data_IF_092381655865
#
_entry.id   IF_092381655865
#
_cell.length_a   1.000
_cell.length_b   1.000
_cell.length_c   1.000
_cell.angle_alpha   90.00
_cell.angle_beta   90.00
_cell.angle_gamma   90.00
#
_symmetry.space_group_name_H-M   'P 1'
#
loop_
_entity.id
_entity.type
_entity.pdbx_description
1 polymer ?
#
# COMPACT_ATOMS: atom_id res chain seq x y z
N UNK A 1 -31.80 53.47 -49.28
CA UNK A 1 -31.11 53.94 -47.92
C UNK A 1 -31.04 53.37 -46.96
N UNK A 2 -30.41 53.44 -45.66
CA UNK A 2 -31.01 52.31 -44.25
C UNK A 2 -29.88 53.69 -43.35
N UNK A 3 -30.95 53.42 -42.16
CA UNK A 3 -30.46 53.38 -40.58
C UNK A 3 -31.17 52.96 -40.13
N UNK A 4 -30.97 52.38 -39.01
CA UNK A 4 -30.07 51.98 -38.38
C UNK A 4 -30.03 51.21 -36.61
N UNK A 5 -29.48 50.41 -36.18
CA UNK A 5 -29.45 49.14 -34.97
C UNK A 5 -30.20 50.19 -33.79
N UNK A 6 -30.94 49.56 -33.04
CA UNK A 6 -30.78 49.60 -31.60
C UNK A 6 -31.06 48.51 -30.36
N UNK A 7 -30.74 48.16 -29.59
CA UNK A 7 -30.98 46.72 -28.67
C UNK A 7 -31.93 46.97 -27.53
N UNK A 8 -31.97 45.67 -26.90
CA UNK A 8 -32.62 45.28 -25.69
C UNK A 8 -33.43 46.05 -24.97
N UNK A 9 -34.71 45.37 -24.50
CA UNK A 9 -34.77 44.80 -23.07
C UNK A 9 -35.88 43.73 -22.83
N UNK A 10 -36.12 43.07 -22.06
CA UNK A 10 -37.62 42.30 -21.47
C UNK A 10 -37.27 41.00 -21.05
N UNK A 11 -36.28 40.51 -20.17
CA UNK A 11 -36.81 39.24 -19.39
C UNK A 11 -37.66 38.97 -19.07
N UNK A 12 -38.38 37.84 -19.88
CA UNK A 12 -40.18 37.33 -18.65
C UNK A 12 -39.32 35.79 -18.59
N UNK A 13 -39.29 35.34 -17.79
CA UNK A 13 -39.34 34.08 -16.77
C UNK A 13 -40.50 33.03 -17.38
N UNK A 14 -40.08 31.90 -17.52
CA UNK A 14 -40.83 30.73 -17.35
C UNK A 14 -41.62 30.53 -16.47
N UNK A 15 -42.88 30.03 -16.46
CA UNK A 15 -43.83 29.72 -14.78
C UNK A 15 -43.16 28.44 -14.43
N UNK A 16 -43.62 28.37 -13.54
CA UNK A 16 -42.98 26.93 -12.74
C UNK A 16 -44.13 25.81 -13.18
N UNK A 17 -44.32 25.15 -14.32
CA UNK A 17 -44.97 23.37 -14.24
C UNK A 17 -44.93 22.73 -13.58
N UNK A 18 -45.64 22.89 -12.68
CA UNK A 18 -45.42 21.64 -11.18
C UNK A 18 -46.01 20.48 -11.80
N UNK A 19 -44.92 19.71 -12.92
CA UNK A 19 -45.78 18.42 -13.33
C UNK A 19 -45.54 17.31 -12.52
N UNK A 20 -46.57 17.30 -11.35
CA UNK A 20 -46.50 15.74 -10.95
C UNK A 20 -45.83 14.26 -10.76
N UNK A 21 -44.46 14.40 -10.24
CA UNK A 21 -44.10 13.13 -10.80
C UNK A 21 -44.54 11.72 -10.54
N UNK A 22 -45.19 11.61 -11.98
CA UNK A 22 -45.94 10.27 -11.78
C UNK A 22 -45.15 9.01 -11.53
N UNK A 23 -44.58 8.68 -10.63
CA UNK A 23 -43.48 7.35 -10.08
C UNK A 23 -44.13 5.79 -11.02
N UNK A 24 -43.98 6.38 -12.09
CA UNK A 24 -43.98 5.15 -12.98
C UNK A 24 -42.91 4.12 -13.12
N UNK A 25 -42.99 2.82 -12.04
CA UNK A 25 -42.14 2.10 -11.49
C UNK A 25 -40.97 1.46 -12.88
N UNK A 26 -40.03 1.87 -13.15
CA UNK A 26 -39.24 1.62 -14.26
C UNK A 26 -38.92 0.53 -14.39
N UNK A 27 -39.54 -0.34 -15.30
CA UNK A 27 -39.86 -1.62 -16.07
C UNK A 27 -38.14 -2.17 -16.13
N UNK A 28 -37.67 -3.35 -15.26
CA UNK A 28 -36.31 -3.46 -15.45
C UNK A 28 -35.79 -3.47 -16.39
N UNK A 29 -34.64 -2.50 -16.70
CA UNK A 29 -34.05 -2.83 -18.21
C UNK A 29 -33.02 -3.80 -18.35
N UNK A 30 -33.39 -4.78 -19.48
CA UNK A 30 -32.92 -5.77 -19.63
C UNK A 30 -31.35 -5.90 -19.81
N UNK A 31 -30.93 -7.09 -20.44
CA UNK A 31 -29.21 -7.18 -20.36
C UNK A 31 -28.86 -6.16 -21.61
N UNK A 32 -27.95 -4.78 -20.90
CA UNK A 32 -27.96 -3.77 -22.63
C UNK A 32 -27.10 -4.82 -22.83
N UNK A 33 -27.00 -5.28 -23.85
CA UNK A 33 -26.01 -5.19 -25.08
C UNK A 33 -24.94 -4.43 -26.38
N UNK A 34 -24.47 -3.22 -25.62
CA UNK A 34 -24.51 -2.42 -26.71
C UNK A 34 -22.85 -2.07 -26.38
N UNK A 35 -22.00 -1.30 -27.58
CA UNK A 35 -20.77 -1.00 -27.62
C UNK A 35 -20.62 -0.14 -26.10
N UNK A 36 -21.23 0.22 -25.56
CA UNK A 36 -21.35 1.47 -24.31
C UNK A 36 -21.34 0.43 -23.03
N UNK A 37 -21.61 -0.78 -23.14
CA UNK A 37 -21.90 -1.68 -22.14
C UNK A 37 -21.03 -3.13 -21.90
N UNK A 38 -20.80 -3.14 -23.27
CA UNK A 38 -19.44 -4.50 -22.84
C UNK A 38 -18.67 -3.87 -21.83
N UNK A 39 -17.64 -4.96 -21.63
CA UNK A 39 -16.42 -4.91 -20.52
C UNK A 39 -15.76 -4.22 -21.24
N UNK A 40 -15.43 -2.74 -21.44
CA UNK A 40 -14.45 -2.33 -21.46
C UNK A 40 -13.17 -2.94 -21.01
N UNK A 41 -12.48 -3.30 -21.90
CA UNK A 41 -11.83 -4.32 -22.28
C UNK A 41 -10.50 -4.47 -21.02
N UNK A 42 -9.68 -5.26 -20.53
CA UNK A 42 -9.12 -5.69 -18.97
C UNK A 42 -8.24 -4.16 -18.82
N UNK A 43 -7.90 -3.80 -19.85
CA UNK A 43 -6.69 -2.38 -19.57
C UNK A 43 -7.48 -0.95 -19.58
N UNK A 44 -8.94 -0.89 -20.17
CA UNK A 44 -9.18 0.02 -20.11
C UNK A 44 -9.84 0.85 -19.08
N UNK A 45 -10.21 0.01 -18.02
CA UNK A 45 -10.33 0.51 -16.47
C UNK A 45 -9.34 0.70 -16.00
N UNK A 46 -8.67 -0.21 -15.90
CA UNK A 46 -6.85 0.71 -15.22
C UNK A 46 -6.29 1.24 -15.40
N UNK A 47 -6.64 2.02 -16.85
CA UNK A 47 -5.81 2.87 -17.78
C UNK A 47 -6.82 4.61 -17.07
N UNK A 48 -8.16 4.22 -16.95
CA UNK A 48 -9.07 5.56 -16.56
C UNK A 48 -8.82 5.24 -15.08
N UNK A 49 -8.21 4.50 -14.38
CA UNK A 49 -8.02 4.32 -12.88
C UNK A 49 -6.99 5.42 -12.88
N UNK A 50 -6.00 4.82 -13.34
CA UNK A 50 -4.54 5.26 -13.45
C UNK A 50 -4.45 6.90 -13.64
N UNK A 51 -5.25 6.94 -14.96
CA UNK A 51 -5.26 8.74 -15.52
C UNK A 51 -5.94 9.25 -14.29
N UNK A 52 -7.52 9.10 -13.33
CA UNK A 52 -8.06 9.61 -12.33
C UNK A 52 -7.30 10.06 -11.62
N UNK A 53 -5.89 8.41 -10.78
CA UNK A 53 -5.47 8.56 -9.39
C UNK A 53 -4.15 9.99 -10.03
N UNK A 54 -3.88 10.12 -10.92
CA UNK A 54 -2.95 11.20 -11.20
C UNK A 54 -3.01 12.52 -11.42
N UNK A 55 -4.77 13.03 -12.19
CA UNK A 55 -5.09 14.01 -11.19
C UNK A 55 -5.16 14.40 -9.95
N UNK A 56 -5.79 13.38 -9.40
CA UNK A 56 -6.28 13.55 -8.15
C UNK A 56 -4.93 13.82 -7.44
N UNK A 57 -3.73 13.00 -7.46
CA UNK A 57 -2.26 13.15 -6.97
C UNK A 57 -1.96 14.72 -7.25
N UNK A 58 -2.43 15.12 -8.74
CA UNK A 58 -1.83 16.73 -9.27
C UNK A 58 -2.27 17.90 -8.30
N UNK A 59 -4.02 17.55 -7.95
CA UNK A 59 -4.37 18.53 -7.28
C UNK A 59 -4.42 18.60 -5.77
N UNK A 60 -3.91 17.43 -4.98
CA UNK A 60 -3.21 17.34 -3.50
C UNK A 60 -2.30 17.86 -3.79
N UNK A 61 -1.02 17.96 -4.92
CA UNK A 61 0.32 18.69 -4.80
C UNK A 61 0.17 20.35 -4.81
N UNK A 62 -1.40 20.74 -5.95
CA UNK A 62 -1.41 22.10 -5.38
C UNK A 62 -2.20 22.89 -4.13
N UNK A 63 -3.21 22.19 -4.04
CA UNK A 63 -3.73 22.07 -2.59
C UNK A 63 -3.08 22.44 -1.50
N UNK A 64 -1.64 21.46 -1.38
CA UNK A 64 -0.83 21.38 -0.53
C UNK A 64 -0.14 22.47 -0.46
N UNK A 65 0.62 22.99 -1.57
CA UNK A 65 1.25 24.20 -1.95
C UNK A 65 0.81 25.58 -1.76
N UNK A 66 -0.60 25.63 -1.72
CA UNK A 66 -1.74 26.40 -1.44
C UNK A 66 -1.56 26.58 0.09
N UNK A 67 -1.39 25.30 0.79
CA UNK A 67 -1.69 25.87 2.42
C UNK A 67 0.02 25.83 2.84
N UNK A 68 0.50 25.26 2.46
CA UNK A 68 2.17 25.62 3.14
C UNK A 68 2.83 27.06 3.01
N UNK A 69 2.15 27.45 1.57
CA UNK A 69 1.92 29.22 1.01
C UNK A 69 1.44 29.90 2.25
N UNK A 70 0.16 29.50 2.77
CA UNK A 70 -0.33 30.19 3.75
C UNK A 70 0.03 30.20 4.92
N UNK A 71 0.80 29.13 5.48
CA UNK A 71 1.27 28.64 6.99
C UNK A 71 2.74 29.68 6.84
N UNK A 72 3.48 29.74 5.40
CA UNK A 72 4.64 30.65 5.35
C UNK A 72 4.36 32.05 5.58
N UNK A 73 2.68 32.30 5.19
CA UNK A 73 2.73 33.58 5.28
C UNK A 73 1.88 33.73 6.64
N UNK A 74 1.01 33.18 7.25
CA UNK A 74 0.72 33.31 8.65
C UNK A 74 2.20 33.08 9.85
N UNK A 75 2.92 32.47 9.58
CA UNK A 75 4.18 32.67 10.21
C UNK A 75 5.18 33.11 10.14
N UNK A 76 5.39 34.75 8.66
CA UNK A 76 5.85 35.86 8.28
C UNK A 76 5.18 36.75 9.15
N UNK A 77 3.55 37.05 9.12
CA UNK A 77 2.85 37.57 9.85
C UNK A 77 3.27 37.33 11.42
N UNK A 78 3.06 36.06 12.09
CA UNK A 78 3.26 36.03 13.14
C UNK A 78 4.91 36.22 13.80
N UNK A 79 5.82 36.19 13.02
CA UNK A 79 7.50 36.47 13.56
C UNK A 79 7.09 38.05 13.14
N UNK A 80 6.47 38.79 12.53
CA UNK A 80 6.54 40.12 12.40
C UNK A 80 5.97 40.81 13.79
N UNK A 81 4.67 40.15 14.22
CA UNK A 81 3.51 41.04 14.98
C UNK A 81 4.64 40.39 16.25
N UNK A 82 5.59 39.58 16.44
CA UNK A 82 6.19 38.72 17.57
C UNK A 82 7.67 40.03 17.85
N UNK A 83 7.83 40.27 16.45
CA UNK A 83 8.74 41.21 16.19
C UNK A 83 8.72 43.00 16.66
N UNK A 84 7.47 43.20 16.43
CA UNK A 84 6.49 44.39 16.72
C UNK A 84 5.86 44.37 18.56
N UNK A 85 5.84 43.67 19.07
CA UNK A 85 5.56 43.54 20.08
C UNK A 85 6.71 43.62 21.28
N UNK A 86 8.07 43.42 20.64
CA UNK A 86 9.12 43.32 21.80
C UNK A 86 9.31 42.22 22.42
N UNK A 87 8.79 41.36 22.47
CA UNK A 87 8.91 40.06 22.94
C UNK A 87 9.67 39.53 22.83
N UNK A 88 11.39 39.95 22.94
CA UNK A 88 12.48 39.18 23.22
C UNK A 88 12.25 37.79 23.90
N UNK A 89 11.87 37.03 23.71
CA UNK A 89 11.56 35.40 24.43
C UNK A 89 13.26 35.13 24.09
N UNK A 90 13.89 35.11 25.43
CA UNK A 90 15.48 34.70 25.19
C UNK A 90 15.84 33.55 24.83
N UNK A 91 16.66 33.06 23.39
CA UNK A 91 16.95 32.00 23.41
C UNK A 91 17.20 31.12 23.72
N UNK A 92 16.48 29.99 23.86
CA UNK A 92 16.23 28.66 24.61
C UNK A 92 17.83 28.45 25.13
N UNK A 93 17.98 28.65 25.97
CA UNK A 93 19.88 28.21 26.23
C UNK A 93 19.75 26.77 26.62
N UNK A 94 20.70 25.61 25.93
CA UNK A 94 20.84 24.93 25.51
C UNK A 94 21.38 23.97 26.77
N UNK A 95 21.77 24.80 28.01
CA UNK A 95 22.18 24.45 29.46
C UNK A 95 21.20 24.12 30.35
N UNK A 96 21.45 23.26 30.84
CA UNK A 96 20.41 22.43 32.02
C UNK A 96 20.26 23.58 33.13
N UNK A 97 18.99 23.55 33.50
CA UNK A 97 18.71 24.54 35.01
C UNK A 97 19.50 23.95 36.31
N UNK A 98 20.42 24.52 36.90
CA UNK A 98 21.50 24.29 37.83
C UNK A 98 20.46 22.60 38.54
N UNK A 99 19.85 22.49 38.93
CA UNK A 99 18.88 21.61 39.64
C UNK A 99 18.52 20.22 38.79
N UNK A 100 18.95 20.49 37.42
CA UNK A 100 19.26 19.10 36.44
C UNK A 100 20.78 18.80 35.95
N UNK A 101 21.38 20.09 36.21
CA UNK A 101 22.75 19.44 36.59
C UNK A 101 22.99 18.40 37.40
N UNK A 102 23.10 18.84 38.97
CA UNK A 102 22.81 18.73 39.85
C UNK A 102 22.24 17.38 40.20
N UNK A 103 21.15 16.92 39.37
CA UNK A 103 21.01 15.41 39.26
C UNK A 103 21.41 14.15 38.30
N UNK A 104 21.91 14.97 37.36
CA UNK A 104 22.74 14.37 36.36
C UNK A 104 24.23 14.16 36.96
N UNK A 105 24.80 14.96 37.51
CA UNK A 105 26.17 14.55 38.06
C UNK A 105 25.92 13.68 39.34
N UNK A 106 25.33 13.74 40.05
CA UNK A 106 24.56 12.94 40.93
C UNK A 106 23.99 11.62 40.92
N UNK A 107 23.45 11.23 39.34
CA UNK A 107 23.63 9.80 38.86
C UNK A 107 24.57 9.76 37.95
N UNK A 108 25.69 10.25 37.79
CA UNK A 108 26.65 10.10 36.83
C UNK A 108 28.63 9.27 37.95
N UNK A 109 27.81 10.13 39.20
CA UNK A 109 28.90 9.37 40.60
C UNK A 109 28.77 8.28 40.88
N UNK A 110 27.22 7.40 41.58
CA UNK A 110 27.43 6.43 41.48
C UNK A 110 26.06 5.41 40.98
N UNK A 111 26.45 5.19 39.42
CA UNK A 111 25.91 4.02 38.41
C UNK A 111 24.90 2.98 38.93
N UNK A 112 25.20 2.43 39.67
CA UNK A 112 24.99 0.82 40.70
C UNK A 112 23.94 1.48 41.72
N UNK A 113 24.15 2.71 42.02
CA UNK A 113 22.87 2.85 43.17
C UNK A 113 21.69 2.99 42.11
N UNK A 114 21.54 3.59 41.12
CA UNK A 114 20.22 4.10 40.18
C UNK A 114 19.97 2.52 39.69
N UNK A 115 20.60 1.36 39.27
CA UNK A 115 20.38 0.08 39.23
C UNK A 115 19.59 -0.76 40.65
N UNK A 116 19.96 -0.48 41.94
CA UNK A 116 19.77 -1.16 42.80
C UNK A 116 18.72 -0.29 43.91
N UNK A 117 18.33 0.16 42.54
CA UNK A 117 17.05 1.37 43.95
C UNK A 117 15.69 0.46 43.87
N UNK A 118 15.89 -0.91 44.13
CA UNK A 118 14.71 -1.83 44.04
C UNK A 118 13.28 -0.95 45.24
N UNK A 119 12.47 -0.63 44.31
CA UNK A 119 11.26 -0.26 45.21
C UNK A 119 10.72 -1.10 45.93
N UNK A 120 11.06 -2.19 46.52
CA UNK A 120 10.70 -3.32 47.55
C UNK A 120 10.85 -2.94 48.91
N UNK A 121 12.19 -1.87 49.48
CA UNK A 121 12.07 -1.28 50.74
C UNK A 121 11.32 0.03 51.43
N UNK A 122 10.20 0.03 50.26
CA UNK A 122 9.54 0.77 51.04
C UNK A 122 7.97 0.06 51.17
N UNK A 123 7.72 -0.52 51.89
CA UNK A 123 6.27 -0.90 52.43
C UNK A 123 5.75 -2.08 52.16
N UNK A 124 5.73 -3.46 52.64
CA UNK A 124 5.32 -4.73 52.55
C UNK A 124 3.82 -4.66 52.92
N UNK A 125 3.32 -5.92 52.23
CA UNK A 125 1.63 -5.34 51.83
C UNK A 125 1.47 -4.89 50.68
N UNK A 126 2.72 -3.77 49.83
CA UNK A 126 2.25 -3.54 48.83
C UNK A 126 1.32 -4.76 47.61
N UNK A 127 -0.24 -5.00 47.33
CA UNK A 127 -0.72 -5.53 46.55
C UNK A 127 0.07 -5.30 45.35
N UNK A 128 0.34 -6.92 44.83
CA UNK A 128 0.89 -7.07 43.73
C UNK A 128 -0.10 -7.00 42.43
N UNK A 129 1.04 -5.54 42.19
CA UNK A 129 -0.15 -4.54 41.32
C UNK A 129 -0.37 -5.34 39.77
N UNK A 130 -1.67 -5.61 39.05
CA UNK A 130 -1.97 -6.70 38.23
C UNK A 130 -1.04 -6.11 37.19
N UNK A 131 -0.64 -6.60 36.25
CA UNK A 131 -0.17 -5.90 35.24
C UNK A 131 -0.78 -5.23 34.46
N UNK A 132 -0.20 -3.80 33.79
CA UNK A 132 -0.54 -2.82 32.80
C UNK A 132 -0.92 -3.60 31.91
N UNK A 133 -2.32 -3.54 31.22
CA UNK A 133 -2.77 -4.59 30.21
C UNK A 133 -2.05 -3.34 29.47
N UNK A 134 -1.67 -3.42 27.88
CA UNK A 134 -0.99 -2.77 27.30
C UNK A 134 -2.03 -2.84 26.16
N UNK A 135 -2.62 -1.25 25.84
CA UNK A 135 -3.37 -0.70 25.02
C UNK A 135 -3.12 -1.81 23.37
N UNK A 136 -4.14 -2.17 23.16
CA UNK A 136 -4.51 -2.87 21.59
C UNK A 136 -3.41 -4.25 21.42
N UNK A 137 -3.04 -4.97 23.17
CA UNK A 137 -2.71 -6.48 22.81
C UNK A 137 -3.72 -7.23 21.65
N UNK A 138 -4.96 -7.38 21.88
CA UNK A 138 -6.28 -7.99 20.95
C UNK A 138 -5.85 -7.57 19.83
N UNK A 139 -5.21 -6.31 19.62
CA UNK A 139 -5.49 -6.25 17.75
C UNK A 139 -3.70 -6.81 16.86
N UNK A 140 -2.86 -6.58 17.84
CA UNK A 140 -1.07 -6.90 17.72
C UNK A 140 -1.57 -8.67 17.66
N UNK A 141 -2.56 -9.11 18.48
CA UNK A 141 -2.60 -10.63 18.32
C UNK A 141 -3.09 -10.79 16.80
N UNK A 142 -4.59 -10.19 16.45
CA UNK A 142 -5.02 -10.45 15.32
C UNK A 142 -3.99 -10.45 14.04
N UNK A 143 -2.95 -9.04 14.18
CA UNK A 143 -2.42 -8.60 12.94
C UNK A 143 -1.02 -8.83 13.04
N UNK A 144 -0.41 -10.24 13.80
CA UNK A 144 0.46 -11.64 13.88
C UNK A 144 -0.40 -12.77 13.23
N UNK A 145 -1.20 -13.53 13.48
CA UNK A 145 -2.19 -13.95 12.87
C UNK A 145 -2.29 -14.08 11.44
N UNK A 146 -2.85 -12.14 11.37
CA UNK A 146 -3.19 -12.32 9.89
C UNK A 146 -1.84 -12.01 9.04
N UNK A 147 -0.29 -11.99 9.58
CA UNK A 147 0.12 -12.45 8.90
C UNK A 147 1.45 -13.59 8.60
N UNK A 148 1.13 -14.29 9.25
CA UNK A 148 1.02 -15.90 10.08
C UNK A 148 0.89 -16.57 8.95
N UNK A 149 -1.04 -16.32 8.67
CA UNK A 149 -1.76 -16.42 7.51
C UNK A 149 -1.29 -15.85 5.88
N UNK A 150 -1.04 -14.93 5.82
CA UNK A 150 -0.59 -14.53 5.07
C UNK A 150 0.91 -14.94 4.30
N UNK A 151 1.67 -15.14 5.25
CA UNK A 151 3.30 -15.87 4.67
C UNK A 151 2.66 -17.51 4.72
N UNK A 152 1.73 -18.25 5.22
CA UNK A 152 1.58 -19.38 5.42
C UNK A 152 0.87 -19.81 3.65
N UNK A 153 0.08 -18.44 3.35
CA UNK A 153 -0.42 -18.91 1.75
C UNK A 153 0.97 -18.30 0.54
N UNK A 154 1.51 -17.55 1.14
CA UNK A 154 2.72 -17.29 -0.24
C UNK A 154 3.55 -18.65 0.17
N UNK A 155 4.21 -19.07 1.12
CA UNK A 155 4.75 -20.37 0.95
C UNK A 155 4.12 -21.68 0.50
N UNK A 156 2.72 -22.10 0.50
CA UNK A 156 2.08 -22.56 -0.16
C UNK A 156 2.03 -22.39 -2.10
N UNK A 157 2.07 -21.40 -1.97
CA UNK A 157 2.43 -20.87 -3.40
C UNK A 157 3.69 -21.04 -3.96
N UNK A 158 4.49 -20.84 -3.18
CA UNK A 158 5.71 -21.02 -3.71
C UNK A 158 6.60 -22.50 -3.42
N UNK A 159 5.79 -23.18 -3.29
CA UNK A 159 5.87 -24.22 -3.15
C UNK A 159 4.88 -25.24 -4.27
N UNK A 160 3.87 -24.99 -4.49
CA UNK A 160 3.05 -25.46 -5.78
C UNK A 160 3.96 -25.07 -7.09
N UNK A 161 4.87 -23.74 -7.05
CA UNK A 161 5.44 -23.13 -8.00
C UNK A 161 6.36 -23.76 -8.16
N UNK A 162 7.29 -24.07 -7.15
CA UNK A 162 8.52 -25.47 -7.01
C UNK A 162 8.14 -26.55 -7.70
N UNK A 163 7.25 -26.93 -7.30
CA UNK A 163 6.98 -28.42 -7.73
C UNK A 163 6.67 -28.35 -9.08
N UNK A 164 5.94 -27.19 -9.49
CA UNK A 164 5.40 -27.39 -11.06
C UNK A 164 6.77 -26.94 -12.11
N UNK A 165 7.56 -26.11 -11.14
CA UNK A 165 9.42 -25.91 -11.80
C UNK A 165 9.86 -26.84 -12.30
N UNK A 166 9.88 -27.61 -10.94
CA UNK A 166 11.05 -29.53 -11.21
C UNK A 166 10.15 -29.87 -12.28
N UNK A 167 8.72 -30.39 -12.25
CA UNK A 167 8.08 -31.23 -13.22
C UNK A 167 8.68 -30.26 -14.80
N UNK A 168 8.68 -29.31 -15.08
CA UNK A 168 8.70 -28.87 -16.48
C UNK A 168 10.39 -28.73 -16.64
N UNK A 169 11.16 -29.04 -15.98
CA UNK A 169 12.79 -28.74 -15.72
C UNK A 169 13.00 -30.48 -16.41
N UNK A 170 12.25 -31.22 -15.50
CA UNK A 170 12.49 -32.41 -15.75
C UNK A 170 11.82 -32.90 -17.36
N UNK A 171 11.06 -32.97 -17.46
CA UNK A 171 10.17 -32.48 -19.19
C UNK A 171 11.44 -31.85 -20.07
N UNK A 172 11.44 -30.52 -19.86
CA UNK A 172 12.67 -30.32 -20.17
C UNK A 172 14.13 -30.67 -20.88
N UNK A 173 14.64 -31.40 -19.51
CA UNK A 173 15.64 -32.44 -19.86
C UNK A 173 15.62 -33.47 -20.35
N UNK A 174 14.37 -34.01 -20.23
CA UNK A 174 13.97 -35.31 -21.09
C UNK A 174 13.74 -35.12 -22.72
N UNK A 175 13.53 -33.63 -22.90
CA UNK A 175 12.82 -33.28 -24.28
C UNK A 175 14.22 -33.11 -24.75
N UNK A 176 15.36 -32.50 -24.02
CA UNK A 176 16.83 -32.19 -25.05
C UNK A 176 17.23 -33.47 -25.01
N UNK A 177 17.29 -34.43 -24.08
CA UNK A 177 18.07 -35.37 -24.15
C UNK A 177 17.43 -36.54 -24.94
N UNK A 178 15.73 -36.57 -25.68
CA UNK A 178 15.30 -37.12 -26.74
C UNK A 178 15.82 -36.37 -28.20
N UNK A 179 15.84 -35.21 -28.23
CA UNK A 179 16.52 -34.29 -29.39
C UNK A 179 17.43 -34.27 -29.31
N UNK A 180 18.57 -34.70 -28.26
CA UNK A 180 20.30 -34.68 -28.41
C UNK A 180 20.24 -36.10 -29.21
N UNK A 181 19.40 -36.88 -29.04
CA UNK A 181 19.33 -38.76 -29.09
C UNK A 181 18.80 -38.59 -30.74
N UNK A 182 17.94 -37.87 -31.20
CA UNK A 182 17.49 -38.00 -32.21
C UNK A 182 18.29 -37.49 -33.30
N UNK A 183 18.94 -36.26 -33.01
CA UNK A 183 20.15 -35.36 -33.92
C UNK A 183 20.63 -36.69 -34.56
N UNK A 184 20.00 -36.94 -36.10
CA UNK A 184 21.46 -37.80 -36.96
C UNK A 184 23.07 -38.12 -36.54
N UNK A 185 23.35 -38.93 -37.47
CA UNK A 185 24.49 -38.94 -37.28
C UNK A 185 25.46 -38.28 -38.84
N UNK A 186 26.77 -37.99 -39.00
CA UNK A 186 26.67 -38.03 -39.94
C UNK A 186 26.25 -37.98 -41.95
N UNK A 187 25.77 -39.13 -41.34
CA UNK A 187 24.83 -39.47 -42.79
C UNK A 187 23.29 -39.73 -42.11
N UNK A 188 22.99 -38.86 -41.45
CA UNK A 188 21.34 -38.82 -41.01
C UNK A 188 20.56 -39.75 -40.22
N UNK A 189 21.20 -40.70 -40.18
CA UNK A 189 20.82 -41.88 -38.87
C UNK A 189 20.70 -41.79 -37.50
N UNK A 190 20.03 -42.52 -37.23
CA UNK A 190 19.14 -42.05 -35.60
C UNK A 190 20.09 -42.68 -34.75
N UNK A 191 20.77 -42.36 -33.98
CA UNK A 191 21.68 -42.61 -32.75
C UNK A 191 20.74 -43.89 -32.07
N UNK A 192 20.25 -45.54 -32.05
CA UNK A 192 19.31 -45.65 -31.60
C UNK A 192 20.02 -46.26 -30.19
N UNK A 193 20.97 -46.48 -29.61
CA UNK A 193 22.01 -46.70 -28.53
C UNK A 193 21.74 -45.61 -27.22
N UNK A 194 21.38 -44.02 -27.84
CA UNK A 194 21.09 -43.10 -26.89
C UNK A 194 19.72 -42.57 -26.96
N UNK A 195 18.88 -43.48 -27.68
CA UNK A 195 17.66 -42.96 -27.73
C UNK A 195 16.68 -43.99 -27.11
N UNK A 196 17.66 -45.33 -26.83
CA UNK A 196 17.21 -46.79 -25.92
C UNK A 196 17.44 -45.69 -24.55
N UNK A 197 18.28 -45.21 -23.36
CA UNK A 197 18.53 -45.09 -22.20
C UNK A 197 17.81 -44.41 -22.20
N UNK A 198 16.59 -43.34 -22.61
CA UNK A 198 16.38 -42.42 -22.64
C UNK A 198 14.42 -42.70 -22.56
N UNK A 199 14.47 -43.31 -23.85
CA UNK A 199 13.23 -44.42 -23.47
C UNK A 199 13.17 -44.99 -22.58
N UNK A 200 14.38 -45.99 -21.76
CA UNK A 200 14.27 -46.93 -20.98
C UNK A 200 13.81 -46.05 -19.58
N UNK A 201 14.44 -44.86 -19.50
CA UNK A 201 14.33 -44.28 -18.04
C UNK A 201 13.12 -43.88 -17.92
N UNK A 202 12.13 -43.30 -18.95
CA UNK A 202 10.95 -43.14 -19.25
C UNK A 202 9.86 -44.45 -18.76
N UNK A 203 10.35 -45.74 -19.46
CA UNK A 203 10.08 -46.25 -18.78
C UNK A 203 9.76 -47.25 -17.35
N UNK A 204 11.38 -47.15 -17.27
CA UNK A 204 11.74 -47.31 -15.89
C UNK A 204 10.70 -46.47 -14.47
N UNK A 205 10.19 -44.86 -14.71
CA UNK A 205 9.66 -43.95 -14.25
C UNK A 205 8.27 -44.38 -14.27
N UNK A 206 7.41 -44.73 -15.35
CA UNK A 206 6.28 -45.30 -15.65
C UNK A 206 6.08 -46.53 -14.61
N UNK A 207 6.99 -47.47 -14.68
CA UNK A 207 6.74 -48.99 -13.48
C UNK A 207 7.18 -48.09 -12.08
N UNK A 208 7.66 -46.96 -12.15
CA UNK A 208 7.76 -46.72 -10.47
C UNK A 208 6.87 -46.05 -10.15
N UNK A 209 5.50 -45.98 -10.85
CA UNK A 209 4.40 -44.90 -10.53
C UNK A 209 3.22 -46.00 -10.01
#
# INVERSE_FOLDING_TARGET
MAPTASEKTGSKRPAENNDGEKMSKKARKGFTVGPSHLPDGTWKRKNQQIKRSLIDKAKLKQDYAKLQAREEQDRAEAEARAAEEGLVLPAPTAAPHPDRQNLIDREAEDPELNEKRDPSYRGDRRRQRRPKTAPFEREQAAAEKAKAEAEARRKAHEEAEAQRAARLEERERFRKAMAKARTGGKNGQRKLGRESNVLLEKVRRMVAQ
#
